data_IF_423025628308
#
_entry.id   IF_423025628308
#
_cell.length_a   1.000
_cell.length_b   1.000
_cell.length_c   1.000
_cell.angle_alpha   90.00
_cell.angle_beta   90.00
_cell.angle_gamma   90.00
#
_symmetry.space_group_name_H-M   'P 1'
#
loop_
_entity.id
_entity.type
_entity.pdbx_description
1 polymer ?
#
# COMPACT_ATOMS: atom_id res chain seq x y z
N UNK A 1 33.15 24.38 3.37
CA UNK A 1 33.23 23.35 2.81
C UNK A 1 33.37 21.88 3.86
N UNK A 2 33.85 22.24 4.86
CA UNK A 2 33.75 21.08 5.70
C UNK A 2 32.84 20.59 7.04
N UNK A 3 32.02 21.78 6.92
CA UNK A 3 30.43 21.86 7.98
C UNK A 3 29.41 21.01 6.90
N UNK A 4 29.26 20.91 5.52
CA UNK A 4 28.63 20.04 5.03
C UNK A 4 28.44 18.56 4.87
N UNK A 5 30.09 18.06 5.10
CA UNK A 5 30.27 16.48 5.10
C UNK A 5 30.45 16.29 6.43
N UNK A 6 30.20 16.77 7.48
CA UNK A 6 29.89 16.10 8.69
C UNK A 6 28.35 15.97 9.06
N UNK A 7 27.79 16.46 8.23
CA UNK A 7 26.07 16.05 8.54
C UNK A 7 25.96 14.99 7.49
N UNK A 8 26.51 14.79 6.51
CA UNK A 8 26.73 13.80 5.99
C UNK A 8 27.35 12.00 6.66
N UNK A 9 28.34 12.48 7.17
CA UNK A 9 28.76 11.00 7.88
C UNK A 9 27.59 10.99 9.31
N UNK A 10 27.04 11.06 9.71
CA UNK A 10 26.22 11.04 10.76
C UNK A 10 24.40 11.23 10.05
N UNK A 11 24.26 11.64 8.71
CA UNK A 11 23.35 11.28 8.11
C UNK A 11 23.43 9.42 8.10
N UNK A 12 24.42 9.11 7.22
CA UNK A 12 24.83 7.91 6.50
C UNK A 12 24.57 6.81 7.89
N UNK A 13 25.66 7.03 8.94
CA UNK A 13 25.66 6.21 10.57
C UNK A 13 24.75 5.53 10.83
N UNK A 14 23.65 6.71 10.69
CA UNK A 14 21.89 6.03 11.10
C UNK A 14 21.06 5.25 10.10
N UNK A 15 21.45 6.03 8.98
CA UNK A 15 20.21 5.23 7.76
C UNK A 15 20.93 4.39 7.16
N UNK A 16 22.34 4.12 6.94
CA UNK A 16 22.87 2.52 6.68
C UNK A 16 22.49 1.35 7.57
N UNK A 17 22.42 1.26 8.49
CA UNK A 17 21.56 0.15 9.19
C UNK A 17 20.06 -0.20 9.36
N UNK A 18 19.68 0.37 8.92
CA UNK A 18 18.43 0.67 9.11
C UNK A 18 18.04 0.31 7.45
N UNK A 19 18.48 0.78 6.32
CA UNK A 19 18.32 0.66 5.14
C UNK A 19 18.50 -1.04 4.72
N UNK A 20 19.77 -1.57 5.52
CA UNK A 20 20.67 -2.94 5.54
C UNK A 20 19.24 -4.00 6.17
N UNK A 21 19.00 -3.52 7.33
CA UNK A 21 17.32 -4.44 7.70
C UNK A 21 16.40 -4.45 6.59
N UNK A 22 15.98 -3.23 6.45
CA UNK A 22 15.01 -2.99 5.51
C UNK A 22 15.46 -4.11 3.97
N UNK A 23 16.65 -3.72 3.54
CA UNK A 23 16.89 -4.58 1.93
C UNK A 23 16.92 -5.82 2.70
N UNK A 24 17.55 -6.82 3.69
CA UNK A 24 17.53 -7.88 4.08
C UNK A 24 15.60 -8.64 4.44
N UNK A 25 14.91 -7.78 4.72
CA UNK A 25 13.23 -8.15 4.84
C UNK A 25 12.87 -7.72 3.49
N UNK A 26 13.26 -7.43 2.42
CA UNK A 26 12.96 -7.14 1.28
C UNK A 26 13.27 -8.36 0.57
N UNK A 27 14.73 -9.10 0.49
CA UNK A 27 15.27 -9.60 -0.26
C UNK A 27 14.17 -11.20 0.59
N UNK A 28 14.25 -11.41 1.91
CA UNK A 28 13.80 -12.48 1.92
C UNK A 28 12.21 -12.87 1.61
N UNK A 29 11.06 -11.52 1.69
CA UNK A 29 10.28 -11.54 1.00
C UNK A 29 9.62 -11.74 -0.67
N UNK A 30 11.20 -11.44 -0.96
CA UNK A 30 10.82 -11.45 -2.85
C UNK A 30 11.43 -13.29 -2.86
N UNK A 31 12.24 -13.44 -1.89
CA UNK A 31 12.34 -15.07 -2.13
C UNK A 31 11.47 -16.14 -1.68
N UNK A 32 10.70 -15.35 -0.89
CA UNK A 32 9.58 -16.27 -0.28
C UNK A 32 8.20 -15.91 -1.34
N UNK A 33 7.65 -14.80 -2.20
CA UNK A 33 7.15 -14.20 -3.09
C UNK A 33 7.40 -15.38 -4.38
N UNK A 34 8.82 -15.69 -4.73
CA UNK A 34 9.34 -16.10 -5.83
C UNK A 34 8.90 -17.80 -5.82
N UNK A 35 8.99 -18.59 -4.82
CA UNK A 35 8.72 -19.94 -3.80
C UNK A 35 7.24 -19.96 -4.35
N UNK A 36 6.40 -19.20 -3.32
CA UNK A 36 4.80 -19.05 -2.86
C UNK A 36 3.66 -19.12 -4.37
N UNK A 37 4.61 -17.48 -4.94
CA UNK A 37 3.65 -17.64 -6.12
C UNK A 37 3.70 -18.22 -7.45
N UNK A 38 4.93 -19.14 -7.40
CA UNK A 38 5.55 -19.68 -8.66
C UNK A 38 4.49 -20.39 -8.99
N UNK A 39 3.70 -21.55 -8.30
CA UNK A 39 2.93 -22.18 -8.28
C UNK A 39 1.44 -21.81 -9.27
N UNK A 40 1.24 -20.65 -8.94
CA UNK A 40 0.41 -19.65 -9.88
C UNK A 40 0.54 -19.73 -11.65
N UNK A 41 2.23 -19.70 -11.89
CA UNK A 41 2.98 -19.07 -12.50
C UNK A 41 2.71 -20.19 -13.77
N UNK A 42 2.30 -21.21 -13.65
CA UNK A 42 2.08 -22.97 -13.76
C UNK A 42 0.34 -23.21 -14.23
N UNK A 43 -0.60 -21.93 -13.84
CA UNK A 43 -1.48 -22.43 -13.75
C UNK A 43 -2.59 -22.86 -15.04
N UNK A 44 -2.89 -23.64 -15.03
CA UNK A 44 -3.59 -23.96 -16.43
C UNK A 44 -4.45 -22.54 -17.06
N UNK A 45 -4.09 -22.02 -17.97
CA UNK A 45 -4.90 -20.60 -18.79
C UNK A 45 -6.13 -20.62 -19.23
N UNK A 46 -7.25 -20.71 -19.24
CA UNK A 46 -8.36 -20.05 -19.96
C UNK A 46 -8.38 -19.65 -21.25
N UNK A 47 -7.56 -18.06 -20.65
CA UNK A 47 -7.23 -17.17 -21.53
C UNK A 47 -5.55 -16.06 -21.45
N UNK A 48 -5.68 -15.22 -22.06
CA UNK A 48 -4.52 -14.25 -21.93
C UNK A 48 -4.39 -13.66 -20.86
N UNK A 49 -5.80 -13.59 -20.05
CA UNK A 49 -5.74 -11.94 -19.26
C UNK A 49 -4.74 -12.23 -18.38
N UNK A 50 -4.00 -13.11 -17.83
CA UNK A 50 -3.20 -13.91 -17.14
C UNK A 50 -1.55 -13.98 -17.36
N UNK A 51 -0.60 -13.15 -17.13
CA UNK A 51 0.38 -13.46 -17.23
C UNK A 51 1.88 -12.44 -16.13
N UNK A 52 2.88 -12.32 -17.04
CA UNK A 52 3.84 -11.78 -16.06
C UNK A 52 3.78 -10.64 -15.43
N UNK A 53 2.83 -9.68 -15.88
CA UNK A 53 2.53 -8.44 -15.18
C UNK A 53 1.49 -8.46 -14.70
N UNK A 54 0.74 -9.40 -14.75
CA UNK A 54 -0.31 -9.98 -13.39
C UNK A 54 0.46 -9.88 -12.14
N UNK A 55 1.38 -11.00 -12.13
CA UNK A 55 2.32 -12.09 -11.27
C UNK A 55 3.16 -10.99 -10.72
N UNK A 56 4.02 -10.23 -11.43
CA UNK A 56 4.70 -9.22 -11.16
C UNK A 56 3.77 -8.03 -10.11
N UNK A 57 2.83 -7.52 -10.09
CA UNK A 57 1.61 -6.67 -9.71
C UNK A 57 1.42 -7.31 -8.02
N UNK A 58 1.19 -8.81 -8.26
CA UNK A 58 0.86 -9.29 -7.05
C UNK A 58 2.17 -9.66 -6.20
N UNK A 59 3.34 -9.84 -6.44
CA UNK A 59 4.68 -9.73 -5.86
C UNK A 59 4.76 -8.15 -5.63
N UNK A 60 4.29 -7.54 -5.93
CA UNK A 60 4.54 -6.19 -5.67
C UNK A 60 3.62 -5.28 -4.37
N UNK A 61 2.64 -6.06 -4.68
CA UNK A 61 1.49 -5.89 -3.45
C UNK A 61 1.77 -6.80 -2.23
N UNK A 62 2.22 -7.81 -2.42
CA UNK A 62 2.71 -8.71 -1.29
C UNK A 62 4.00 -7.92 -0.59
N UNK A 63 4.71 -7.45 -1.32
CA UNK A 63 6.14 -6.96 -0.77
C UNK A 63 5.66 -5.32 -0.02
N UNK A 64 4.81 -4.53 -0.37
CA UNK A 64 3.76 -3.56 0.33
C UNK A 64 3.10 -4.01 1.92
N UNK A 65 2.43 -4.77 1.50
CA UNK A 65 1.77 -5.29 2.65
C UNK A 65 2.14 -6.38 3.96
N UNK A 66 3.11 -7.07 3.03
CA UNK A 66 4.01 -8.16 4.13
C UNK A 66 5.51 -6.93 4.83
N UNK A 67 6.21 -6.33 3.75
CA UNK A 67 7.49 -5.76 4.52
C UNK A 67 6.77 -4.06 4.69
N UNK A 68 5.96 -3.42 4.01
CA UNK A 68 5.61 -1.95 4.98
C UNK A 68 4.59 -2.10 5.78
N UNK A 69 3.89 -2.69 5.79
CA UNK A 69 2.91 -3.10 7.12
C UNK A 69 3.20 -4.18 7.89
N UNK A 70 3.22 -5.34 7.84
CA UNK A 70 3.42 -6.43 8.76
C UNK A 70 4.56 -6.61 9.53
N UNK A 71 5.87 -6.25 8.80
CA UNK A 71 7.34 -6.00 9.88
C UNK A 71 6.78 -5.09 10.50
N UNK A 72 6.58 -4.08 10.29
CA UNK A 72 5.99 -3.18 11.69
C UNK A 72 5.52 -3.41 12.67
N UNK A 73 4.25 -4.41 12.58
CA UNK A 73 3.57 -4.69 13.54
C UNK A 73 4.65 -5.50 14.17
N UNK A 74 5.32 -6.32 13.45
CA UNK A 74 6.21 -7.57 14.27
C UNK A 74 7.49 -6.52 15.04
N UNK A 75 7.78 -5.11 14.59
CA UNK A 75 8.56 -4.85 15.52
C UNK A 75 8.04 -4.43 16.80
N UNK A 76 6.76 -3.81 16.79
CA UNK A 76 6.27 -2.70 17.43
C UNK A 76 5.33 -4.05 18.90
N UNK A 77 5.34 -5.33 18.25
CA UNK A 77 4.72 -6.43 19.00
C UNK A 77 6.45 -7.36 19.57
N UNK A 78 7.42 -6.58 19.06
CA UNK A 78 8.98 -7.32 19.51
C UNK A 78 8.83 -8.72 18.99
N UNK A 79 8.26 -9.58 17.89
CA UNK A 79 8.39 -10.75 17.59
C UNK A 79 8.32 -10.94 16.12
N UNK A 80 9.22 -11.81 15.75
CA UNK A 80 9.27 -11.78 13.56
C UNK A 80 7.55 -11.68 13.35
N UNK A 81 7.96 -12.21 12.56
CA UNK A 81 6.47 -12.72 11.42
C UNK A 81 6.63 -14.51 10.93
N UNK A 82 5.83 -15.17 11.56
CA UNK A 82 6.03 -16.17 10.98
C UNK A 82 5.63 -16.71 10.11
N UNK A 83 6.07 -17.77 9.35
CA UNK A 83 5.55 -18.15 7.69
C UNK A 83 4.46 -18.56 7.55
N UNK A 84 3.60 -18.91 8.12
CA UNK A 84 2.08 -18.68 8.18
C UNK A 84 1.85 -17.29 7.72
N UNK A 85 2.22 -16.53 8.75
CA UNK A 85 1.50 -14.96 8.85
C UNK A 85 1.97 -14.29 7.56
N UNK A 86 3.24 -15.05 6.92
CA UNK A 86 4.32 -14.14 5.72
C UNK A 86 2.65 -14.92 4.57
N UNK A 87 2.87 -16.16 4.73
CA UNK A 87 1.94 -16.97 4.02
C UNK A 87 -0.05 -16.06 3.13
N UNK A 88 -0.29 -15.96 4.67
CA UNK A 88 -1.37 -15.55 5.07
C UNK A 88 -1.38 -14.19 3.83
N UNK A 89 -0.76 -13.34 4.52
CA UNK A 89 -0.35 -12.05 3.99
C UNK A 89 -0.05 -11.60 2.71
N UNK A 90 0.59 -12.79 2.18
CA UNK A 90 0.92 -13.03 1.04
C UNK A 90 -0.06 -13.70 -0.39
N UNK A 91 -1.04 -13.99 0.12
CA UNK A 91 -2.04 -14.74 -0.57
C UNK A 91 -3.20 -13.91 -0.41
N UNK A 92 -3.34 -12.86 0.59
CA UNK A 92 -4.04 -11.77 0.66
C UNK A 92 -3.94 -10.89 0.06
N UNK A 93 -2.43 -10.13 0.18
CA UNK A 93 -2.39 -9.20 -1.18
C UNK A 93 -2.17 -9.33 -2.49
N UNK A 94 -1.61 -10.26 -2.58
CA UNK A 94 -1.75 -11.11 -4.41
C UNK A 94 -3.49 -10.95 -4.97
N UNK A 95 -4.67 -11.69 -3.65
CA UNK A 95 -5.60 -11.59 -4.21
C UNK A 95 -6.11 -10.51 -4.12
N UNK A 96 -6.01 -9.13 -3.25
CA UNK A 96 -6.71 -8.02 -3.49
C UNK A 96 -5.82 -7.00 -4.61
N UNK A 97 -4.73 -7.33 -5.58
CA UNK A 97 -4.43 -6.52 -6.43
C UNK A 97 -5.29 -7.20 -7.69
N UNK A 98 -6.02 -7.94 -7.48
CA UNK A 98 -6.62 -8.86 -8.41
C UNK A 98 -8.41 -8.75 -8.11
N UNK A 99 -8.19 -8.41 -6.54
CA UNK A 99 -9.75 -7.68 -6.75
C UNK A 99 -10.15 -6.80 -6.69
N UNK A 100 -9.08 -5.85 -6.65
CA UNK A 100 -8.94 -4.14 -7.34
C UNK A 100 -9.60 -3.80 -8.61
N UNK A 101 -8.90 -4.87 -9.59
CA UNK A 101 -9.38 -5.34 -11.17
C UNK A 101 -11.33 -5.43 -11.37
N UNK A 102 -11.74 -6.16 -10.21
CA UNK A 102 -12.81 -6.58 -10.09
C UNK A 102 -14.15 -5.33 -10.41
N UNK A 103 -13.59 -3.88 -9.81
CA UNK A 103 -14.40 -2.81 -9.39
C UNK A 103 -14.08 -1.59 -11.04
N UNK A 104 -13.21 -2.19 -11.96
CA UNK A 104 -12.71 -1.46 -13.04
C UNK A 104 -13.69 -2.32 -14.70
N UNK A 105 -14.18 -3.11 -13.79
CA UNK A 105 -14.75 -3.93 -15.20
C UNK A 105 -16.19 -3.68 -14.83
N UNK A 106 -16.69 -3.42 -16.11
CA UNK A 106 -18.04 -2.75 -16.28
C UNK A 106 -19.34 -3.82 -16.31
N UNK A 107 -18.56 -4.90 -16.20
CA UNK A 107 -19.75 -5.97 -16.75
C UNK A 107 -19.80 -6.80 -14.96
N UNK A 108 -19.92 -6.68 -14.03
CA UNK A 108 -19.77 -6.91 -12.11
C UNK A 108 -20.84 -5.81 -12.01
N UNK A 109 -21.57 -5.98 -11.50
CA UNK A 109 -22.48 -5.43 -9.82
C UNK A 109 -21.86 -6.17 -8.69
N UNK A 110 -21.76 -4.66 -8.28
CA UNK A 110 -21.42 -4.61 -6.69
C UNK A 110 -21.57 -6.21 -6.07
N UNK A 111 -22.77 -6.21 -6.19
CA UNK A 111 -23.56 -7.85 -5.28
C UNK A 111 -22.89 -8.73 -5.83
N UNK A 112 -22.63 -8.91 -7.33
CA UNK A 112 -21.49 -10.39 -7.58
C UNK A 112 -20.12 -9.94 -7.13
N UNK A 113 -19.48 -8.94 -7.06
CA UNK A 113 -18.35 -8.50 -6.60
C UNK A 113 -17.69 -8.89 -4.96
N UNK A 114 -19.39 -9.22 -4.21
CA UNK A 114 -19.29 -9.44 -2.63
C UNK A 114 -19.40 -10.47 -2.63
N UNK A 115 -20.35 -11.51 -3.91
CA UNK A 115 -20.31 -12.64 -3.67
C UNK A 115 -19.31 -13.30 -4.19
N UNK A 116 -18.29 -13.02 -4.42
CA UNK A 116 -16.77 -13.70 -4.65
C UNK A 116 -15.85 -13.79 -3.06
N UNK A 117 -16.46 -12.94 -2.20
CA UNK A 117 -16.13 -12.64 -0.48
C UNK A 117 -17.31 -14.01 -0.13
N UNK A 118 -18.55 -13.17 0.08
CA UNK A 118 -19.08 -13.95 0.93
C UNK A 118 -20.16 -15.58 0.69
N UNK A 119 -19.66 -15.57 -0.90
CA UNK A 119 -19.73 -16.74 -1.33
C UNK A 119 -19.20 -17.91 -2.47
N UNK A 120 -17.90 -17.71 -2.12
CA UNK A 120 -17.06 -18.24 -3.00
C UNK A 120 -17.40 -19.48 -3.46
N UNK A 121 -17.77 -20.37 -3.23
CA UNK A 121 -18.27 -22.07 -3.91
C UNK A 121 -18.86 -21.76 -4.61
N UNK A 122 -20.09 -20.54 -5.30
CA UNK A 122 -21.30 -19.80 -6.08
C UNK A 122 -20.62 -19.13 -7.36
N UNK A 123 -18.92 -18.48 -6.84
CA UNK A 123 -18.42 -17.61 -7.66
C UNK A 123 -17.95 -17.93 -8.65
N UNK A 124 -18.58 -17.37 -9.71
CA UNK A 124 -17.92 -18.46 -11.61
C UNK A 124 -16.95 -16.96 -11.86
N UNK A 125 -15.73 -17.65 -12.01
CA UNK A 125 -14.52 -16.94 -12.84
C UNK A 125 -15.37 -16.55 -14.42
N UNK A 126 -14.84 -15.74 -14.50
CA UNK A 126 -14.85 -15.90 -16.13
C UNK A 126 -13.30 -15.21 -16.96
N UNK A 127 -12.83 -15.30 -16.21
CA UNK A 127 -11.32 -15.12 -17.03
C UNK A 127 -9.93 -15.57 -15.81
N UNK A 128 -9.05 -15.62 -16.49
CA UNK A 128 -7.70 -16.56 -15.87
C UNK A 128 -7.51 -15.66 -14.35
N UNK A 129 -7.46 -14.53 -14.41
CA UNK A 129 -7.37 -13.46 -13.48
C UNK A 129 -8.14 -13.72 -12.03
N UNK A 130 -9.55 -13.55 -12.40
CA UNK A 130 -11.03 -14.09 -10.85
C UNK A 130 -10.26 -15.76 -10.65
N UNK A 131 -10.09 -16.82 -11.61
CA UNK A 131 -9.79 -18.10 -11.02
C UNK A 131 -8.59 -18.19 -10.40
N UNK A 132 -7.33 -17.35 -10.68
CA UNK A 132 -6.29 -17.07 -9.92
C UNK A 132 -7.10 -16.27 -8.38
N UNK A 133 -7.45 -14.83 -8.30
CA UNK A 133 -8.04 -14.42 -7.64
C UNK A 133 -9.11 -15.59 -6.42
N UNK A 134 -9.68 -16.27 -6.38
CA UNK A 134 -10.73 -17.17 -6.15
C UNK A 134 -10.09 -18.30 -5.66
N UNK A 135 -8.78 -19.02 -6.05
CA UNK A 135 -7.86 -19.89 -5.50
C UNK A 135 -6.92 -19.11 -4.32
N UNK A 136 -6.56 -18.11 -4.38
CA UNK A 136 -6.29 -17.16 -3.19
C UNK A 136 -7.16 -17.40 -2.31
N UNK A 137 -7.82 -16.66 -2.65
CA UNK A 137 -8.76 -16.55 -1.43
C UNK A 137 -9.32 -17.79 -1.42
N UNK A 138 -9.53 -18.99 -1.79
CA UNK A 138 -9.91 -19.93 -1.23
C UNK A 138 -8.86 -20.63 -0.14
N UNK A 139 -7.55 -20.49 -0.60
CA UNK A 139 -6.51 -20.86 0.62
C UNK A 139 -6.46 -20.14 1.45
N UNK A 140 -6.61 -18.86 1.11
CA UNK A 140 -6.45 -17.85 2.81
C UNK A 140 -7.81 -18.07 3.48
N UNK A 141 -8.96 -18.54 2.92
CA UNK A 141 -10.05 -18.67 3.52
C UNK A 141 -9.85 -19.65 5.08
N UNK A 142 -8.96 -21.35 4.27
CA UNK A 142 -9.46 -21.82 5.13
C UNK A 142 -8.41 -21.91 6.19
N UNK A 143 -7.27 -20.93 6.00
CA UNK A 143 -6.38 -20.88 7.24
C UNK A 143 -6.76 -18.88 8.21
N UNK A 144 -8.06 -18.77 7.59
CA UNK A 144 -8.50 -17.19 8.71
C UNK A 144 -8.28 -17.78 9.62
N UNK A 145 -7.41 -16.94 10.40
CA UNK A 145 -7.42 -17.09 11.75
C UNK A 145 -8.47 -16.30 12.46
N UNK A 146 -9.26 -15.31 12.24
CA UNK A 146 -10.29 -14.93 13.26
C UNK A 146 -11.17 -14.55 12.41
N UNK A 147 -12.16 -15.70 11.93
CA UNK A 147 -12.81 -15.49 11.02
C UNK A 147 -14.47 -14.72 10.96
N UNK A 148 -14.90 -14.42 12.19
CA UNK A 148 -15.93 -13.49 13.08
C UNK A 148 -15.37 -11.80 13.21
N UNK A 149 -13.96 -11.76 13.16
CA UNK A 149 -13.72 -10.28 13.00
C UNK A 149 -13.39 -9.89 11.59
N UNK A 150 -12.76 -11.11 10.43
CA UNK A 150 -12.22 -10.74 9.10
C UNK A 150 -13.44 -10.36 8.11
N UNK A 151 -14.57 -11.12 8.39
CA UNK A 151 -15.88 -10.92 7.79
C UNK A 151 -16.34 -9.38 7.75
N UNK A 152 -16.81 -9.18 8.43
CA UNK A 152 -17.36 -7.80 8.64
C UNK A 152 -16.25 -6.28 8.49
N UNK A 153 -14.93 -6.61 8.83
CA UNK A 153 -14.10 -5.90 8.13
C UNK A 153 -13.56 -6.25 6.77
N UNK A 154 -14.25 -7.10 6.25
CA UNK A 154 -13.74 -7.27 4.61
C UNK A 154 -14.97 -6.39 3.91
N UNK A 155 -16.14 -6.84 4.86
CA UNK A 155 -17.24 -5.43 4.20
C UNK A 155 -16.82 -4.35 4.03
N UNK A 156 -16.54 -3.65 5.64
CA UNK A 156 -16.04 -2.58 5.76
C UNK A 156 -15.00 -1.74 4.72
N UNK A 157 -13.76 -2.96 4.02
CA UNK A 157 -13.35 -2.83 2.69
C UNK A 157 -13.85 -2.56 1.54
N UNK A 158 -15.05 -3.68 1.71
CA UNK A 158 -15.40 -3.96 0.39
C UNK A 158 -16.07 -2.56 0.19
N UNK A 159 -17.21 -1.87 1.07
CA UNK A 159 -17.73 -0.55 0.65
C UNK A 159 -17.26 0.36 0.99
N UNK A 160 -15.51 0.76 0.84
CA UNK A 160 -14.51 1.71 1.07
C UNK A 160 -14.23 1.84 -0.35
N UNK A 161 -14.06 0.63 -1.15
CA UNK A 161 -13.41 0.51 -2.46
C UNK A 161 -14.85 0.63 -3.42
N UNK A 162 -16.11 0.65 -2.94
CA UNK A 162 -17.23 0.74 -4.27
C UNK A 162 -17.25 2.65 -3.85
N UNK A 163 -17.00 2.88 -2.71
CA UNK A 163 -17.31 4.64 -2.29
C UNK A 163 -16.02 4.81 -3.37
N UNK A 164 -14.64 4.41 -3.41
CA UNK A 164 -13.71 4.66 -4.20
C UNK A 164 -13.93 5.10 -5.77
N UNK A 165 -15.19 4.25 -6.27
CA UNK A 165 -16.20 4.17 -7.47
C UNK A 165 -16.10 6.18 -7.52
N UNK A 166 -16.70 6.74 -7.01
CA UNK A 166 -16.76 8.20 -6.94
C UNK A 166 -15.84 8.89 -7.39
N UNK A 167 -14.94 9.24 -6.89
CA UNK A 167 -13.43 9.07 -7.50
C UNK A 167 -13.28 9.84 -9.06
N UNK A 168 -13.56 8.66 -9.58
CA UNK A 168 -13.49 8.28 -10.86
C UNK A 168 -14.68 9.69 -11.67
N UNK A 169 -13.95 10.39 -12.87
CA UNK A 169 -14.80 11.28 -13.66
C UNK A 169 -14.76 12.42 -13.41
N UNK A 170 -13.83 13.04 -12.30
CA UNK A 170 -13.15 14.56 -11.85
C UNK A 170 -14.26 15.00 -11.25
N UNK A 171 -14.94 14.58 -11.04
CA UNK A 171 -16.86 15.49 -10.16
C UNK A 171 -16.30 16.21 -8.77
N UNK A 172 -16.71 17.07 -8.73
CA UNK A 172 -16.75 17.83 -7.47
C UNK A 172 -17.24 17.82 -6.03
N UNK A 173 -16.47 16.21 -5.95
CA UNK A 173 -16.15 15.51 -4.62
C UNK A 173 -15.62 16.75 -3.48
N UNK A 174 -16.52 17.10 -2.57
CA UNK A 174 -15.84 17.74 -1.18
C UNK A 174 -14.35 17.34 -0.89
N UNK A 175 -13.73 18.28 -0.59
CA UNK A 175 -12.14 17.77 0.14
C UNK A 175 -12.35 16.95 1.25
N UNK A 176 -13.24 16.93 1.79
CA UNK A 176 -13.76 16.22 3.38
C UNK A 176 -13.69 14.50 2.94
N UNK A 177 -14.59 14.74 1.31
CA UNK A 177 -15.05 13.35 1.12
C UNK A 177 -14.04 12.63 0.49
N UNK A 178 -13.21 13.40 -0.37
CA UNK A 178 -12.25 12.62 -0.85
C UNK A 178 -11.38 12.18 -0.04
N UNK A 179 -10.47 13.07 0.91
CA UNK A 179 -9.93 12.50 2.44
C UNK A 179 -10.51 11.06 3.17
N UNK A 180 -11.59 11.49 3.54
CA UNK A 180 -12.41 10.61 4.04
C UNK A 180 -12.34 8.91 2.93
N UNK A 181 -12.79 8.75 1.45
CA UNK A 181 -12.63 7.56 0.92
C UNK A 181 -11.16 7.02 0.90
N UNK A 182 -10.06 7.95 0.35
CA UNK A 182 -8.93 7.69 0.68
C UNK A 182 -8.27 6.87 1.77
N UNK A 183 -8.92 7.82 3.17
CA UNK A 183 -8.61 7.47 3.95
C UNK A 183 -9.16 5.69 4.36
N UNK A 184 -10.34 5.79 4.73
CA UNK A 184 -10.77 4.27 4.26
C UNK A 184 -10.36 3.16 3.40
N UNK A 185 -10.14 3.45 2.03
CA UNK A 185 -9.35 2.94 1.39
C UNK A 185 -8.26 1.86 1.91
N UNK A 186 -6.92 2.63 2.14
CA UNK A 186 -5.84 2.20 2.65
C UNK A 186 -5.68 1.96 4.63
N UNK A 187 -6.64 2.47 5.45
CA UNK A 187 -7.13 1.97 6.41
C UNK A 187 -8.04 0.75 7.00
N UNK A 188 -8.82 0.72 5.85
CA UNK A 188 -9.35 -0.87 5.95
C UNK A 188 -8.79 -1.57 5.49
N UNK A 189 -7.72 -1.47 4.44
CA UNK A 189 -6.97 -2.65 3.98
C UNK A 189 -6.26 -3.09 4.91
N UNK A 190 -5.71 -2.52 5.54
CA UNK A 190 -4.60 -2.26 6.64
C UNK A 190 -5.22 -3.23 7.79
N UNK A 191 -6.27 -2.93 8.33
CA UNK A 191 -7.19 -3.08 9.43
C UNK A 191 -7.17 -5.07 8.72
N UNK A 192 -7.81 -5.26 7.73
CA UNK A 192 -7.42 -6.45 7.17
C UNK A 192 -6.71 -7.44 6.97
N UNK A 193 -5.79 -6.82 6.81
CA UNK A 193 -4.18 -6.97 6.70
C UNK A 193 -4.09 -7.58 8.12
N UNK A 194 -4.20 -6.70 8.93
CA UNK A 194 -3.99 -7.16 10.75
C UNK A 194 -4.20 -8.27 11.30
N UNK A 195 -5.73 -8.57 10.69
CA UNK A 195 -6.18 -9.49 11.41
C UNK A 195 -5.67 -10.80 10.66
N UNK A 196 -4.73 -10.75 9.99
CA UNK A 196 -4.25 -12.05 9.26
C UNK A 196 -2.64 -12.68 10.07
N UNK A 197 -2.85 -11.77 11.26
CA UNK A 197 -1.84 -11.96 12.44
C UNK A 197 -2.06 -12.50 13.23
N UNK A 198 -1.68 -13.83 14.02
CA UNK A 198 -1.85 -14.80 15.15
C UNK A 198 -1.35 -13.69 16.06
N UNK A 199 -1.39 -12.32 16.40
CA UNK A 199 -0.80 -11.96 17.71
C UNK A 199 -2.36 -11.51 18.62
N UNK A 200 -2.10 -11.12 19.99
CA UNK A 200 -3.74 -10.69 20.46
C UNK A 200 -3.88 -9.51 20.01
N UNK A 201 -5.11 -9.05 20.10
CA UNK A 201 -5.17 -8.10 19.61
C UNK A 201 -5.75 -7.14 20.57
N UNK A 202 -5.44 -5.76 20.14
CA UNK A 202 -5.93 -4.88 21.30
C UNK A 202 -6.88 -3.57 20.55
N UNK A 203 -7.88 -2.97 21.31
CA UNK A 203 -8.82 -2.37 20.28
C UNK A 203 -7.98 -1.13 19.86
N UNK A 204 -6.92 -0.51 20.75
CA UNK A 204 -5.95 0.41 20.50
C UNK A 204 -5.22 0.27 19.17
N UNK A 205 -5.26 -0.82 18.79
CA UNK A 205 -3.67 -1.56 17.79
C UNK A 205 -4.45 -1.06 16.59
N UNK A 206 -5.84 -1.44 16.25
CA UNK A 206 -6.74 -1.36 15.55
C UNK A 206 -7.03 0.00 14.85
N UNK A 207 -7.25 1.34 15.73
CA UNK A 207 -6.97 2.67 15.38
C UNK A 207 -5.97 2.92 14.74
N UNK A 208 -4.22 2.12 15.61
CA UNK A 208 -3.47 2.67 15.20
C UNK A 208 -2.90 2.47 13.56
N UNK A 209 -3.30 1.19 13.52
CA UNK A 209 -3.04 0.32 11.94
C UNK A 209 -4.00 0.93 10.87
N UNK A 210 -5.23 1.58 11.37
CA UNK A 210 -6.08 2.01 10.31
C UNK A 210 -5.18 3.47 9.68
N UNK A 211 -5.09 4.25 10.78
CA UNK A 211 -3.93 5.35 10.96
C UNK A 211 -3.01 5.54 9.79
N UNK A 212 -2.28 4.35 9.83
CA UNK A 212 -1.09 4.09 9.63
C UNK A 212 -1.55 3.57 7.70
N UNK A 213 -2.50 2.31 7.57
CA UNK A 213 -3.68 2.52 6.46
C UNK A 213 -3.75 4.07 5.54
N UNK A 214 -4.18 5.04 6.32
CA UNK A 214 -4.65 6.07 5.98
C UNK A 214 -3.34 6.99 5.23
N UNK A 215 -1.99 7.18 6.03
CA UNK A 215 -0.77 7.68 6.13
C UNK A 215 -0.32 6.86 4.39
N UNK A 216 -0.96 5.53 4.47
CA UNK A 216 0.24 5.08 3.27
C UNK A 216 -1.02 5.27 1.68
N UNK A 217 -2.06 5.53 2.29
CA UNK A 217 -3.05 6.00 0.89
C UNK A 217 -2.42 7.52 0.45
N UNK A 218 -2.19 8.19 1.15
CA UNK A 218 -1.66 9.36 0.67
C UNK A 218 -0.04 9.45 0.17
N UNK A 219 0.92 8.31 0.33
CA UNK A 219 1.78 8.03 -0.46
C UNK A 219 1.82 7.44 -1.27
N UNK A 220 0.64 6.21 -1.73
CA UNK A 220 0.05 5.63 -2.79
C UNK A 220 -0.19 6.70 -3.72
N UNK A 221 -1.12 7.62 -3.51
CA UNK A 221 -1.57 8.75 -4.28
C UNK A 221 -0.90 9.39 -4.77
N UNK A 222 0.79 9.93 -4.12
CA UNK A 222 2.02 10.88 -4.97
C UNK A 222 2.62 9.89 -5.52
N UNK A 223 2.75 8.68 -4.98
CA UNK A 223 3.76 8.08 -6.64
C UNK A 223 2.42 7.60 -7.98
N UNK A 224 1.09 7.49 -7.78
CA UNK A 224 0.13 7.17 -8.40
C UNK A 224 -0.41 8.16 -9.29
N UNK A 225 0.39 9.92 -8.69
CA UNK A 225 -0.44 11.15 -9.40
C UNK A 225 -0.46 10.93 -10.42
N UNK A 226 0.61 11.14 -11.15
CA UNK A 226 0.58 10.99 -13.02
C UNK A 226 -0.67 10.06 -13.28
N UNK A 227 -0.52 8.96 -13.27
CA UNK A 227 -1.67 8.15 -13.53
C UNK A 227 -3.23 8.19 -13.17
N UNK A 228 -3.00 8.56 -11.69
CA UNK A 228 -4.63 9.04 -11.48
C UNK A 228 -4.84 10.31 -12.08
N UNK A 229 -4.50 11.21 -12.37
CA UNK A 229 -4.19 12.57 -13.29
C UNK A 229 -4.67 11.94 -14.58
N UNK A 230 -3.92 11.18 -15.23
CA UNK A 230 -4.27 10.88 -16.37
C UNK A 230 -5.73 9.83 -16.64
N UNK A 231 -5.98 9.47 -15.35
CA UNK A 231 -7.75 8.24 -15.54
C UNK A 231 -8.54 9.45 -14.98
N UNK A 232 -8.64 10.70 -14.81
CA UNK A 232 -9.19 11.86 -14.32
C UNK A 232 -10.05 11.15 -12.45
N UNK A 233 -8.56 10.86 -11.81
CA UNK A 233 -9.28 10.18 -10.49
C UNK A 233 -8.92 11.25 -9.68
N UNK A 234 -9.77 11.60 -9.01
CA UNK A 234 -9.45 12.87 -7.65
C UNK A 234 -9.56 12.16 -6.54
N UNK A 235 -7.97 12.61 -6.30
CA UNK A 235 -7.05 12.06 -5.02
C UNK A 235 -6.73 13.21 -3.91
N UNK A 236 -6.84 13.16 -2.75
CA UNK A 236 -6.04 13.95 -2.37
C UNK A 236 -4.55 15.20 -2.99
N UNK A 237 -3.99 14.45 -3.65
CA UNK A 237 -2.61 15.02 -4.15
C UNK A 237 -3.26 15.23 -5.91
N UNK A 238 -4.20 14.22 -6.50
CA UNK A 238 -4.73 15.06 -7.85
C UNK A 238 -5.01 16.58 -7.88
N UNK A 239 -6.20 16.86 -6.53
CA UNK A 239 -7.01 17.76 -6.21
C UNK A 239 -6.22 18.72 -5.45
N UNK A 240 -5.30 19.00 -5.08
CA UNK A 240 -4.69 19.46 -4.44
C UNK A 240 -3.84 20.82 -5.50
N UNK A 241 -4.13 21.73 -4.76
CA UNK A 241 -4.04 23.56 -5.74
C UNK A 241 -2.77 23.87 -6.03
N UNK A 242 -1.55 23.15 -4.82
CA UNK A 242 -0.18 23.03 -4.88
C UNK A 242 0.40 21.52 -4.10
N UNK A 243 1.53 21.83 -4.36
CA UNK A 243 2.34 20.81 -3.79
C UNK A 243 3.06 21.11 -2.48
N UNK A 244 2.47 22.34 -1.62
CA UNK A 244 2.74 22.72 -0.38
C UNK A 244 1.97 22.36 0.43
N UNK A 245 0.09 22.24 0.20
CA UNK A 245 -1.10 21.82 0.24
C UNK A 245 -1.00 20.20 0.22
N UNK A 246 -0.28 19.34 -0.65
CA UNK A 246 0.08 17.75 -0.69
C UNK A 246 1.04 17.92 0.86
N UNK A 247 2.15 18.51 1.01
CA UNK A 247 2.84 18.36 2.03
C UNK A 247 2.37 18.46 3.49
N UNK A 248 1.78 19.50 3.50
CA UNK A 248 0.44 19.75 4.53
C UNK A 248 -0.05 18.63 5.05
N UNK A 249 -0.76 17.90 3.89
CA UNK A 249 -1.56 16.58 4.25
C UNK A 249 -0.85 15.41 4.88
N UNK A 250 0.18 15.29 4.03
CA UNK A 250 0.78 14.03 4.31
C UNK A 250 1.80 14.28 5.88
N UNK A 251 2.48 15.46 5.90
CA UNK A 251 3.11 15.89 8.08
C UNK A 251 1.72 15.79 8.57
N UNK A 252 0.12 16.35 8.35
CA UNK A 252 -0.68 16.30 9.48
C UNK A 252 -0.73 14.80 9.47
N UNK A 253 -1.33 13.66 8.36
CA UNK A 253 -1.64 12.49 8.49
C UNK A 253 -0.72 11.57 9.04
N UNK A 254 0.77 11.94 8.81
CA UNK A 254 2.02 11.79 9.76
C UNK A 254 1.95 11.88 11.08
N UNK A 255 1.47 13.02 11.53
CA UNK A 255 1.73 13.24 13.31
C UNK A 255 0.36 12.23 14.05
N UNK A 256 -0.65 12.39 13.34
CA UNK A 256 -1.96 11.36 13.37
C UNK A 256 -1.40 10.09 13.63
N UNK A 257 -1.08 9.39 12.10
CA UNK A 257 -0.66 8.24 12.63
C UNK A 257 0.50 7.73 13.07
N UNK A 258 1.47 8.97 13.40
CA UNK A 258 2.80 8.49 14.49
C UNK A 258 2.34 8.41 15.84
N UNK A 259 1.57 9.61 16.29
CA UNK A 259 0.72 9.86 17.25
C UNK A 259 -0.04 8.36 18.06
N UNK A 260 -0.68 7.95 17.18
CA UNK A 260 -1.61 6.52 17.31
C UNK A 260 -0.63 5.62 17.72
N UNK A 261 0.11 5.63 16.71
CA UNK A 261 1.33 4.18 17.20
C UNK A 261 1.79 4.25 18.29
N UNK A 262 2.55 5.86 18.36
CA UNK A 262 2.48 5.93 19.81
C UNK A 262 2.07 5.78 21.51
N UNK A 263 0.79 5.91 21.17
CA UNK A 263 -0.40 5.81 22.37
C UNK A 263 -0.55 4.32 22.62
N UNK A 264 0.14 3.47 21.59
CA UNK A 264 -0.34 1.58 22.16
C UNK A 264 0.63 1.40 23.47
N UNK A 265 0.26 0.12 23.63
CA UNK A 265 0.77 -0.56 25.38
C UNK A 265 1.57 -0.89 24.75
N UNK A 266 3.45 -0.71 24.30
CA UNK A 266 3.82 -1.40 23.88
C UNK A 266 5.46 -0.57 24.68
N UNK A 267 6.82 -0.94 25.02
CA UNK A 267 7.70 -0.39 25.22
C UNK A 267 8.16 0.41 23.75
N UNK A 268 8.20 1.95 24.91
CA UNK A 268 8.36 3.14 23.90
C UNK A 268 9.30 3.00 22.48
N UNK A 269 10.23 2.49 23.30
CA UNK A 269 11.86 1.80 22.30
C UNK A 269 11.08 0.75 20.84
N UNK A 270 10.63 0.32 21.19
CA UNK A 270 9.80 -0.37 19.74
C UNK A 270 9.22 -0.20 18.77
N UNK A 271 8.00 1.02 19.64
CA UNK A 271 6.88 2.20 19.13
C UNK A 271 8.16 3.26 17.97
N UNK A 272 8.93 3.46 18.95
CA UNK A 272 9.94 4.36 17.85
C UNK A 272 10.84 3.64 16.75
N UNK A 273 11.23 2.24 16.91
CA UNK A 273 11.59 1.43 15.86
C UNK A 273 10.39 1.46 14.83
N UNK A 274 9.44 1.20 15.05
CA UNK A 274 8.29 0.57 14.68
C UNK A 274 8.45 2.01 13.51
N UNK A 275 7.99 3.21 13.70
CA UNK A 275 7.92 4.46 13.17
C UNK A 275 9.32 4.31 12.12
N UNK A 276 10.46 4.87 12.83
CA UNK A 276 11.22 5.20 11.88
C UNK A 276 11.42 3.86 10.93
N UNK A 277 10.58 2.64 11.01
CA UNK A 277 11.19 1.37 9.76
C UNK A 277 9.80 1.99 9.01
N UNK A 278 8.58 2.43 8.85
CA UNK A 278 7.57 2.58 8.28
C UNK A 278 8.19 3.68 7.65
N UNK A 279 8.50 4.91 8.38
CA UNK A 279 9.15 5.68 7.41
C UNK A 279 10.16 5.83 6.56
N UNK A 280 11.13 4.77 6.96
CA UNK A 280 12.40 4.56 5.57
C UNK A 280 11.44 3.38 4.77
N UNK A 281 10.64 2.40 4.89
CA UNK A 281 10.04 1.79 3.86
C UNK A 281 9.39 2.61 3.08
N UNK A 282 9.02 3.46 3.50
CA UNK A 282 7.89 4.56 2.65
C UNK A 282 8.88 5.43 1.95
N UNK A 283 9.82 5.07 2.01
CA UNK A 283 11.08 6.31 1.13
C UNK A 283 11.50 5.14 0.23
N UNK A 284 11.94 3.76 0.20
CA UNK A 284 12.43 2.74 -0.42
C UNK A 284 11.25 2.21 -1.21
N UNK A 285 10.07 2.61 -1.13
CA UNK A 285 9.28 2.40 -2.15
C UNK A 285 8.97 3.11 -3.09
N UNK A 286 9.54 4.79 -3.28
CA UNK A 286 9.43 5.70 -4.02
C UNK A 286 10.00 5.50 -5.63
N UNK A 287 11.27 4.69 -5.83
CA UNK A 287 11.97 4.23 -6.96
C UNK A 287 11.04 3.96 -8.22
N UNK A 288 9.70 3.37 -7.76
CA UNK A 288 8.98 3.23 -9.03
C UNK A 288 8.10 4.13 -10.09
N UNK A 289 8.23 5.11 -9.51
CA UNK A 289 7.88 6.45 -10.96
C UNK A 289 8.50 6.06 -12.02
N UNK A 290 9.23 5.36 -12.41
CA UNK A 290 9.70 5.08 -13.43
C UNK A 290 9.16 4.89 -14.89
N UNK A 291 8.22 6.36 -14.90
CA UNK A 291 7.30 5.59 -16.80
C UNK A 291 7.71 5.09 -17.59
N UNK A 292 9.23 4.80 -17.89
CA UNK A 292 9.89 4.18 -18.94
C UNK A 292 9.87 3.09 -19.28
N UNK A 293 10.22 2.20 -18.20
CA UNK A 293 10.67 0.43 -18.12
C UNK A 293 10.04 0.12 -16.84
N UNK A 294 8.52 -1.15 -17.24
CA UNK A 294 8.21 -2.22 -16.73
C UNK A 294 8.84 -3.31 -16.29
N UNK A 295 10.43 -3.21 -17.09
CA UNK A 295 10.99 -4.55 -16.93
C UNK A 295 12.23 -4.28 -16.07
N UNK A 296 12.36 -3.26 -15.31
CA UNK A 296 13.48 -2.93 -14.23
C UNK A 296 12.79 -3.61 -12.34
N UNK A 297 13.97 -4.90 -11.97
CA UNK A 297 13.71 -5.13 -10.77
C UNK A 297 13.70 -3.89 -9.90
N UNK A 298 13.23 -3.96 -8.90
CA UNK A 298 13.43 -3.05 -7.42
C UNK A 298 15.10 -2.76 -7.12
N UNK A 299 15.91 -1.80 -7.77
CA UNK A 299 16.91 -1.41 -7.65
C UNK A 299 17.21 -0.75 -6.39
N UNK A 300 17.76 -1.18 -5.11
CA UNK A 300 17.81 0.10 -4.02
C UNK A 300 19.09 1.04 -4.45
N UNK A 301 19.41 1.14 -5.95
CA UNK A 301 20.83 1.55 -5.79
C UNK A 301 21.30 2.78 -6.12
N UNK A 302 20.01 4.18 -6.12
CA UNK A 302 20.36 5.34 -6.16
C UNK A 302 19.64 6.10 -4.93
N UNK A 303 20.32 6.51 -3.94
CA UNK A 303 19.64 7.70 -3.34
C UNK A 303 19.21 9.17 -4.65
N UNK A 304 17.86 9.75 -3.46
CA UNK A 304 16.79 10.87 -4.47
C UNK A 304 17.69 11.61 -4.94
N UNK A 305 17.49 12.43 -6.30
CA UNK A 305 17.79 13.62 -6.47
C UNK A 305 16.26 14.21 -5.83
N UNK A 306 16.66 15.42 -5.62
CA UNK A 306 15.51 16.65 -5.01
C UNK A 306 14.37 16.51 -5.73
N UNK A 307 13.23 16.46 -5.00
CA UNK A 307 11.61 16.53 -5.25
C UNK A 307 11.48 17.48 -6.49
N UNK A 308 12.48 18.61 -6.88
CA UNK A 308 11.67 18.88 -8.13
C UNK A 308 12.23 18.61 -9.84
N UNK A 309 12.69 17.24 -9.08
CA UNK A 309 13.11 16.89 -10.94
C UNK A 309 11.70 15.81 -11.67
N UNK A 310 10.42 15.37 -10.53
CA UNK A 310 10.04 14.39 -10.89
C UNK A 310 8.29 15.10 -11.78
N UNK A 311 8.84 16.30 -11.64
CA UNK A 311 7.42 16.86 -12.65
C UNK A 311 7.97 18.00 -13.72
N UNK A 312 7.85 17.96 -15.10
CA UNK A 312 7.65 18.55 -15.93
C UNK A 312 6.45 19.24 -16.71
N UNK A 313 6.45 20.42 -16.13
CA UNK A 313 5.21 21.07 -16.34
C UNK A 313 4.21 22.62 -15.80
N UNK A 314 4.73 22.25 -14.68
CA UNK A 314 4.46 23.57 -13.31
C UNK A 314 5.63 24.84 -13.52
N UNK A 315 5.94 25.32 -14.58
CA UNK A 315 6.73 26.42 -14.94
C UNK A 315 6.31 27.52 -13.74
N UNK A 316 6.74 27.66 -12.81
CA UNK A 316 6.81 28.89 -11.86
C UNK A 316 5.90 30.37 -12.65
N UNK A 317 5.19 30.70 -12.05
CA UNK A 317 4.24 32.16 -12.22
C UNK A 317 4.93 33.23 -12.90
N UNK A 318 4.83 33.66 -13.85
CA UNK A 318 5.90 34.58 -14.18
C UNK A 318 5.58 35.88 -13.34
N UNK A 319 7.16 36.56 -13.47
CA UNK A 319 7.34 37.67 -12.20
C UNK A 319 6.38 38.87 -13.10
N UNK A 320 5.63 39.41 -12.27
CA UNK A 320 5.19 40.78 -12.90
C UNK A 320 6.35 41.65 -13.44
N UNK A 321 6.29 42.09 -14.08
CA UNK A 321 7.26 43.34 -15.08
C UNK A 321 6.34 44.67 -14.16
N UNK A 322 6.75 45.00 -13.34
CA UNK A 322 6.52 46.51 -13.05
C UNK A 322 8.16 46.88 -13.49
N UNK A 323 7.83 48.20 -14.63
CA UNK A 323 8.93 49.58 -14.67
C UNK A 323 7.77 50.50 -15.15
N UNK A 324 8.04 51.85 -14.51
CA UNK A 324 7.69 53.42 -15.13
C UNK A 324 7.86 53.55 -16.22
#
# INVERSE_FOLDING_TARGET
MSVVLGSWSHFLSHLLPKMAILAQKFARQQGFNAQYLRRYRLWPRPDASFGARELRRMQDYALQFVVFFAEVVSVWRGSPLRDRERERLTAFAAMLCLYDDFFDQPHRSEAEIWAFIAQPEQFRARNAREAVALALWQRLKADLPHPAAFYPAFQEFHQAQVASQAQAGGHHLPRAQIQKISFDKGGQALVLSWLLLDHARLLQEQAAVYQLGAWFQILDDIVDVAKDHAEGIATLVTTAPTLEAVQEDLEAQTRVAFSALQGLPYPAERLRQARDFSWSSAQVARPTCNFSNPNKPYLLSNPMPSPLTCWPGMSAAGKTSGTV
#
